data_IF_635554273224
#
_entry.id   IF_635554273224
#
_cell.length_a   1.000
_cell.length_b   1.000
_cell.length_c   1.000
_cell.angle_alpha   90.00
_cell.angle_beta   90.00
_cell.angle_gamma   90.00
#
_symmetry.space_group_name_H-M   'P 1'
#
loop_
_entity.id
_entity.type
_entity.pdbx_description
1 polymer ?
#
# COMPACT_ATOMS: atom_id res chain seq x y z
N UNK A 1 -41.35 -67.07 -0.33
CA UNK A 1 -40.15 -67.50 1.00
C UNK A 1 -38.73 -66.74 0.34
N UNK A 2 -38.40 -65.74 1.35
CA UNK A 2 -36.75 -65.39 1.46
C UNK A 2 -36.71 -63.95 0.76
N UNK A 3 -36.69 -62.79 1.49
CA UNK A 3 -35.90 -61.79 2.56
C UNK A 3 -34.70 -61.56 1.74
N UNK A 4 -34.49 -60.14 2.18
CA UNK A 4 -33.70 -58.95 1.79
C UNK A 4 -32.22 -58.91 1.75
N UNK A 5 -31.54 -57.93 1.72
CA UNK A 5 -29.95 -57.50 1.10
C UNK A 5 -29.82 -57.18 -0.23
N UNK A 6 -29.24 -56.21 -0.84
CA UNK A 6 -28.42 -55.29 -0.21
C UNK A 6 -28.66 -53.67 -0.81
N UNK A 7 -28.65 -52.37 -0.75
CA UNK A 7 -27.46 -50.96 -1.09
C UNK A 7 -27.43 -50.64 -1.95
N UNK A 8 -28.14 -49.82 -2.96
CA UNK A 8 -27.64 -47.94 -2.26
C UNK A 8 -26.38 -48.13 -2.84
N UNK A 9 -25.94 -47.77 -3.84
CA UNK A 9 -24.88 -46.75 -4.21
C UNK A 9 -25.50 -44.92 -4.88
N UNK A 10 -25.74 -44.30 -4.31
CA UNK A 10 -25.70 -42.57 -4.78
C UNK A 10 -24.10 -41.96 -4.97
N UNK A 11 -23.45 -42.55 -5.97
CA UNK A 11 -22.31 -41.63 -5.83
C UNK A 11 -22.85 -40.15 -5.78
N UNK A 12 -22.04 -39.27 -4.53
CA UNK A 12 -22.19 -38.00 -4.41
C UNK A 12 -21.28 -37.46 -4.95
N UNK A 13 -21.23 -36.84 -5.78
CA UNK A 13 -20.38 -35.97 -6.22
C UNK A 13 -19.79 -34.93 -5.08
N UNK A 14 -19.07 -35.28 -3.98
CA UNK A 14 -18.17 -33.90 -3.98
C UNK A 14 -16.91 -33.68 -4.23
N UNK A 15 -16.74 -33.04 -5.50
CA UNK A 15 -15.91 -32.84 -6.22
C UNK A 15 -15.38 -31.26 -5.24
N UNK A 16 -14.03 -31.39 -4.88
CA UNK A 16 -13.05 -30.51 -3.74
C UNK A 16 -13.62 -29.20 -4.66
N UNK A 17 -14.02 -27.96 -3.89
CA UNK A 17 -13.76 -26.71 -4.30
C UNK A 17 -12.60 -26.13 -3.48
N UNK A 18 -11.10 -26.77 -4.00
CA UNK A 18 -9.74 -26.02 -3.31
C UNK A 18 -10.19 -24.45 -3.45
N UNK A 19 -10.75 -23.42 -2.89
CA UNK A 19 -10.28 -22.66 -2.80
C UNK A 19 -8.81 -22.40 -2.23
N UNK A 20 -8.16 -22.10 -3.08
CA UNK A 20 -7.03 -21.94 -1.98
C UNK A 20 -7.27 -20.75 -2.40
N UNK A 21 -7.60 -20.05 -0.47
CA UNK A 21 -7.28 -19.14 0.10
C UNK A 21 -6.41 -18.33 0.30
N UNK A 22 -5.58 -17.96 -0.60
CA UNK A 22 -4.10 -17.55 -0.21
C UNK A 22 -4.89 -16.67 0.89
N UNK A 23 -4.24 -16.92 2.04
CA UNK A 23 -4.39 -16.56 3.46
C UNK A 23 -3.24 -15.32 2.78
N UNK A 24 -3.76 -14.11 2.92
CA UNK A 24 -2.77 -12.80 2.91
C UNK A 24 -2.89 -12.77 4.49
N UNK A 25 -1.75 -12.25 5.05
CA UNK A 25 -1.84 -12.16 6.41
C UNK A 25 -2.35 -10.45 6.63
N UNK A 26 -3.52 -10.89 7.24
CA UNK A 26 -4.42 -10.27 7.73
C UNK A 26 -3.80 -8.69 8.84
N UNK A 27 -4.43 -7.58 8.48
CA UNK A 27 -3.29 -7.09 9.34
C UNK A 27 -4.19 -6.73 10.73
N UNK A 28 -3.44 -5.98 11.62
CA UNK A 28 -4.15 -5.92 12.77
C UNK A 28 -5.43 -4.74 12.42
N UNK A 29 -6.24 -5.50 13.91
CA UNK A 29 -7.31 -4.94 14.04
C UNK A 29 -7.45 -3.86 14.50
N UNK A 30 -7.99 -2.40 14.62
CA UNK A 30 -7.87 -1.76 14.56
C UNK A 30 -9.50 -0.57 14.65
N UNK A 31 -9.61 0.42 15.81
CA UNK A 31 -11.02 1.19 16.55
C UNK A 31 -11.28 2.37 15.53
N UNK A 32 -11.22 2.11 14.26
CA UNK A 32 -11.57 2.95 12.98
C UNK A 32 -12.41 2.17 12.11
N UNK A 33 -13.31 3.70 11.49
CA UNK A 33 -14.09 3.36 10.19
C UNK A 33 -12.93 2.82 8.70
N UNK A 34 -13.93 2.31 8.28
CA UNK A 34 -13.18 1.54 6.59
C UNK A 34 -12.45 3.10 6.04
N UNK A 35 -11.73 3.47 5.92
CA UNK A 35 -11.10 4.42 4.98
C UNK A 35 -9.47 4.82 4.92
N UNK A 36 -9.25 5.67 4.48
CA UNK A 36 -8.03 6.59 3.95
C UNK A 36 -7.25 7.33 5.19
N UNK A 37 -6.32 7.25 5.63
CA UNK A 37 -5.65 7.82 7.20
C UNK A 37 -4.35 8.18 6.81
N UNK A 38 -3.27 8.88 7.70
CA UNK A 38 -2.30 9.47 7.27
C UNK A 38 -1.45 8.55 8.35
N UNK A 39 -0.31 7.57 8.47
CA UNK A 39 0.44 7.80 9.88
C UNK A 39 1.81 7.69 9.74
N UNK A 40 2.63 8.18 10.40
CA UNK A 40 3.99 7.82 10.87
C UNK A 40 4.61 6.49 10.64
N UNK A 41 5.31 6.40 9.80
CA UNK A 41 6.74 5.19 9.74
C UNK A 41 7.84 5.33 9.73
N UNK A 42 8.70 5.10 10.86
CA UNK A 42 10.14 4.93 11.09
C UNK A 42 10.61 3.46 10.23
N UNK A 43 11.70 3.47 9.16
CA UNK A 43 12.74 2.39 9.03
C UNK A 43 14.21 2.60 9.42
N UNK A 44 13.98 0.92 10.22
CA UNK A 44 15.17 0.68 10.78
C UNK A 44 15.69 -0.64 10.44
N UNK A 45 17.36 -0.37 10.14
CA UNK A 45 18.05 -1.95 9.79
C UNK A 45 18.57 -1.76 8.52
N UNK A 46 18.75 -2.71 7.74
CA UNK A 46 20.17 -2.77 6.72
C UNK A 46 21.85 -1.57 7.20
N UNK A 47 21.66 -0.96 6.08
CA UNK A 47 22.76 0.29 6.40
C UNK A 47 22.21 1.59 6.38
N UNK A 48 21.46 1.94 6.59
CA UNK A 48 21.14 3.20 7.13
C UNK A 48 20.65 3.97 6.11
N UNK A 49 20.92 3.40 4.82
CA UNK A 49 20.80 4.75 3.49
C UNK A 49 19.46 3.94 2.33
N UNK A 50 18.63 3.66 3.17
CA UNK A 50 17.50 3.04 2.69
C UNK A 50 16.27 4.25 3.67
N UNK A 51 15.12 4.70 2.92
CA UNK A 51 14.38 5.29 4.03
C UNK A 51 13.02 4.80 3.14
N UNK A 52 11.80 4.95 3.52
CA UNK A 52 10.27 4.88 2.92
C UNK A 52 9.77 6.36 3.64
N UNK A 53 9.02 6.80 2.39
CA UNK A 53 7.88 7.95 2.53
C UNK A 53 7.18 7.97 4.09
N UNK A 54 7.47 9.04 4.98
CA UNK A 54 6.71 9.27 6.09
C UNK A 54 6.04 10.81 6.30
N UNK A 55 5.63 11.02 6.42
CA UNK A 55 3.96 9.79 6.69
C UNK A 55 3.41 9.39 5.79
N UNK A 56 3.28 8.09 6.02
CA UNK A 56 2.31 7.32 4.61
C UNK A 56 0.96 7.03 4.83
N UNK A 57 0.29 6.99 3.79
CA UNK A 57 -0.97 6.23 3.61
C UNK A 57 -1.44 5.23 4.32
N UNK A 58 -2.15 4.94 5.40
CA UNK A 58 -2.32 3.90 6.12
C UNK A 58 -4.17 3.79 5.61
N UNK A 59 -4.54 2.27 4.96
CA UNK A 59 -6.09 2.17 4.65
C UNK A 59 -6.52 1.24 5.77
N UNK A 60 -7.52 1.72 6.29
CA UNK A 60 -8.46 0.66 7.05
C UNK A 60 -9.88 0.06 6.38
N UNK A 61 -9.21 -1.74 6.05
CA UNK A 61 -10.64 -2.24 5.25
C UNK A 61 -10.95 -3.40 6.59
N UNK A 62 -12.60 -3.72 6.34
CA UNK A 62 -12.98 -4.75 7.36
C UNK A 62 -12.57 -4.72 8.92
N UNK A 63 -11.95 -3.39 8.98
CA UNK A 63 -11.41 -3.32 10.49
C UNK A 63 -9.70 -3.13 10.26
N UNK A 64 -9.31 -3.85 9.43
CA UNK A 64 -7.83 -4.49 9.37
C UNK A 64 -6.88 -3.32 9.28
N UNK A 65 -5.60 -3.32 9.29
CA UNK A 65 -4.64 -2.16 9.18
C UNK A 65 -3.92 -2.47 8.06
N UNK A 66 -3.73 -1.61 6.77
CA UNK A 66 -3.08 -1.72 5.64
C UNK A 66 -2.51 -0.52 5.43
N UNK A 67 -0.74 -0.49 5.44
CA UNK A 67 -0.18 0.63 4.88
C UNK A 67 0.53 0.10 3.56
N UNK A 68 0.67 1.51 2.93
CA UNK A 68 1.29 1.80 1.79
C UNK A 68 2.92 2.19 1.53
N UNK A 69 3.71 1.82 1.23
CA UNK A 69 5.20 1.71 2.07
C UNK A 69 5.76 2.30 0.34
N UNK A 70 6.25 3.69 0.37
CA UNK A 70 7.24 4.34 -0.59
C UNK A 70 8.86 4.08 -0.31
N UNK A 71 9.63 3.35 -1.32
CA UNK A 71 10.82 3.27 -0.91
C UNK A 71 11.41 4.38 -1.42
N UNK A 72 12.54 4.84 -1.25
CA UNK A 72 13.83 5.31 -1.93
C UNK A 72 14.20 5.18 -2.99
N UNK A 73 13.96 4.12 -2.78
CA UNK A 73 14.82 3.20 -4.22
C UNK A 73 13.82 2.49 -5.64
N UNK A 74 13.12 2.61 -6.22
CA UNK A 74 12.87 1.71 -7.70
C UNK A 74 13.57 0.04 -6.99
N UNK A 75 14.54 -0.07 -7.04
CA UNK A 75 15.46 -1.69 -6.74
C UNK A 75 14.94 -2.13 -5.95
N UNK A 76 13.46 -2.24 -5.12
CA UNK A 76 12.94 -3.42 -4.37
C UNK A 76 12.05 -4.34 -5.11
N UNK A 77 12.49 -5.19 -5.25
CA UNK A 77 11.79 -6.47 -6.15
C UNK A 77 10.72 -7.16 -5.28
N UNK A 78 10.59 -7.15 -3.96
CA UNK A 78 9.77 -7.78 -2.92
C UNK A 78 10.01 -7.59 -1.42
N UNK A 79 9.10 -7.33 -0.60
CA UNK A 79 8.96 -7.45 0.87
C UNK A 79 8.44 -8.77 1.52
N UNK A 80 8.93 -9.24 2.65
CA UNK A 80 8.30 -10.32 3.17
C UNK A 80 8.07 -9.78 4.93
N UNK A 81 6.51 -10.20 5.00
CA UNK A 81 5.96 -9.39 6.30
C UNK A 81 5.17 -10.95 6.55
N UNK A 82 5.71 -11.00 7.99
CA UNK A 82 5.25 -12.39 8.53
C UNK A 82 4.71 -13.69 7.74
N UNK A 83 6.66 -13.74 7.28
CA UNK A 83 6.20 -14.55 6.26
C UNK A 83 6.18 -14.88 5.09
N UNK A 84 4.82 -13.62 4.59
CA UNK A 84 4.18 -13.46 3.33
C UNK A 84 5.34 -13.01 2.34
N UNK A 85 4.85 -12.77 1.03
CA UNK A 85 5.98 -12.17 0.04
C UNK A 85 4.77 -11.50 -0.56
N UNK A 86 5.04 -10.08 -0.42
CA UNK A 86 4.46 -8.69 -1.37
C UNK A 86 5.21 -8.41 -2.55
N UNK A 87 4.39 -7.90 -3.72
CA UNK A 87 5.05 -7.11 -4.99
C UNK A 87 4.68 -6.10 -4.98
N UNK A 88 5.93 -4.76 -5.68
CA UNK A 88 5.38 -3.54 -5.53
C UNK A 88 3.82 -3.42 -6.30
N UNK A 89 3.66 -2.56 -6.20
CA UNK A 89 2.52 -1.94 -7.16
C UNK A 89 2.03 -0.88 -7.37
N UNK A 90 3.34 -0.21 -7.92
CA UNK A 90 3.70 1.23 -8.68
C UNK A 90 4.46 0.23 -9.99
N UNK A 91 4.22 1.09 -11.14
CA UNK A 91 5.04 0.89 -12.43
C UNK A 91 6.54 0.85 -12.23
N UNK A 92 7.45 0.04 -13.13
CA UNK A 92 8.40 -0.03 -13.22
C UNK A 92 9.13 1.59 -13.59
N UNK A 93 10.49 1.77 -12.85
CA UNK A 93 11.19 3.08 -13.13
C UNK A 93 10.60 3.90 -12.46
N UNK A 94 9.40 4.11 -11.73
CA UNK A 94 9.32 4.80 -10.18
C UNK A 94 9.97 4.01 -8.80
N UNK A 95 9.49 4.58 -7.91
CA UNK A 95 10.10 4.31 -6.83
C UNK A 95 9.78 3.14 -6.09
N UNK A 96 9.84 1.92 -5.47
CA UNK A 96 9.04 0.52 -5.46
C UNK A 96 7.88 1.30 -4.26
N UNK A 97 7.09 0.81 -4.49
CA UNK A 97 5.28 1.13 -3.48
C UNK A 97 4.91 -0.14 -3.28
N UNK A 98 4.88 -0.63 -1.99
CA UNK A 98 4.30 -2.03 -1.73
C UNK A 98 3.09 -1.66 -0.65
N UNK A 99 2.07 -2.41 -0.76
CA UNK A 99 0.99 -2.40 0.35
C UNK A 99 1.05 -3.63 1.40
N UNK A 100 1.08 -3.35 2.33
CA UNK A 100 1.34 -4.61 3.71
C UNK A 100 0.33 -4.30 4.84
N UNK A 101 0.26 -5.04 5.04
CA UNK A 101 -0.28 -5.51 6.65
C UNK A 101 0.02 -4.52 7.77
N UNK A 102 -0.24 -3.93 8.40
CA UNK A 102 0.29 -3.55 9.66
C UNK A 102 0.08 -4.39 10.85
N UNK A 103 1.19 -5.37 11.34
CA UNK A 103 0.72 -5.87 12.34
C UNK A 103 1.02 -5.84 13.50
N UNK A 104 1.52 -4.63 13.95
CA UNK A 104 1.70 -3.54 15.25
C UNK A 104 2.05 -2.60 14.65
N UNK A 105 1.36 -1.78 15.73
CA UNK A 105 1.36 -0.40 16.20
C UNK A 105 2.89 0.51 17.55
N UNK A 106 3.14 1.03 17.63
CA UNK A 106 3.67 1.56 18.29
C UNK A 106 5.06 0.52 18.70
N UNK A 107 5.44 -0.35 18.03
CA UNK A 107 5.94 -1.19 18.43
C UNK A 107 7.11 -1.71 16.99
N UNK A 108 8.34 -2.44 17.13
CA UNK A 108 9.06 -2.49 15.62
C UNK A 108 8.50 -3.99 15.05
N UNK A 109 8.09 -3.78 13.83
CA UNK A 109 7.68 -5.12 13.00
C UNK A 109 8.68 -5.33 12.34
N UNK A 110 9.57 -6.25 12.39
CA UNK A 110 10.50 -6.88 11.41
C UNK A 110 9.74 -7.26 9.75
N UNK A 111 10.40 -7.03 9.03
CA UNK A 111 10.29 -6.75 7.45
C UNK A 111 11.56 -7.14 6.54
N UNK A 112 11.42 -8.10 5.81
CA UNK A 112 13.18 -8.44 5.05
C UNK A 112 12.18 -7.61 3.57
N UNK A 113 13.05 -7.11 2.88
CA UNK A 113 13.26 -6.72 1.52
C UNK A 113 14.49 -7.00 0.79
N UNK A 114 14.07 -7.53 -0.44
CA UNK A 114 15.01 -8.12 -0.98
C UNK A 114 15.20 -6.22 -2.56
N UNK A 115 16.55 -6.05 -2.49
CA UNK A 115 16.88 -5.40 -3.19
C UNK A 115 18.10 -5.44 -4.12
N UNK A 116 18.13 -5.50 -5.74
CA UNK A 116 18.88 -5.58 -6.71
C UNK A 116 19.71 -4.69 -7.12
N UNK A 117 19.97 -3.53 -6.03
CA UNK A 117 20.56 -2.19 -6.60
C UNK A 117 21.94 -2.17 -6.48
N UNK A 118 22.27 -3.59 -6.08
CA UNK A 118 23.78 -3.85 -5.45
C UNK A 118 24.52 -4.86 -6.36
N UNK A 119 23.50 -5.35 -7.88
CA UNK A 119 24.26 -5.61 -8.74
C UNK A 119 23.57 -7.23 -8.77
N UNK A 120 23.31 -7.82 -7.31
CA UNK A 120 23.18 -9.09 -7.15
C UNK A 120 21.77 -8.98 -6.08
N UNK A 121 20.41 -9.82 -6.35
CA UNK A 121 19.44 -9.58 -5.25
C UNK A 121 20.38 -9.66 -3.44
N UNK A 122 19.74 -9.15 -3.50
CA UNK A 122 20.05 -9.12 -1.02
C UNK A 122 19.04 -9.01 -0.43
N UNK A 123 18.81 -9.94 0.15
CA UNK A 123 17.17 -9.94 1.23
C UNK A 123 17.79 -9.03 2.78
N UNK A 124 17.56 -8.14 3.05
CA UNK A 124 17.82 -7.14 4.09
C UNK A 124 17.07 -6.90 5.29
N UNK A 125 17.34 -7.37 6.39
CA UNK A 125 16.24 -6.96 7.84
C UNK A 125 16.56 -5.86 7.94
N UNK A 126 14.99 -5.17 7.68
CA UNK A 126 14.84 -3.84 8.61
C UNK A 126 13.53 -4.46 9.36
N UNK A 127 12.97 -2.81 10.42
CA UNK A 127 12.24 -2.81 11.30
C UNK A 127 11.15 -1.87 10.80
N UNK A 128 10.32 -1.99 11.04
CA UNK A 128 9.13 -0.24 10.87
C UNK A 128 8.10 -0.77 11.79
N UNK A 129 8.36 0.73 12.13
CA UNK A 129 7.53 1.22 13.58
C UNK A 129 6.37 2.02 12.81
N UNK A 130 4.99 1.66 13.22
CA UNK A 130 3.79 2.51 12.55
C UNK A 130 3.53 3.36 14.15
N UNK A 131 3.68 4.62 14.34
CA UNK A 131 2.73 5.14 15.66
C UNK A 131 1.59 5.55 15.41
N UNK A 132 0.89 4.91 16.35
CA UNK A 132 -0.75 5.17 16.81
C UNK A 132 -0.96 6.31 17.14
N UNK A 133 -0.41 6.96 17.73
CA UNK A 133 -0.38 8.58 18.00
C UNK A 133 -0.69 9.83 16.71
N UNK A 134 -0.02 9.41 15.69
CA UNK A 134 0.52 10.08 14.47
C UNK A 134 -0.64 9.89 13.55
N UNK A 135 -1.93 8.55 13.62
CA UNK A 135 -2.99 8.74 12.91
C UNK A 135 -3.84 10.39 12.65
N UNK A 136 -3.69 10.43 11.57
CA UNK A 136 -4.21 11.33 10.78
C UNK A 136 -5.60 11.20 10.15
N UNK A 137 -5.33 12.64 9.12
CA UNK A 137 -6.55 13.02 7.92
C UNK A 137 -5.47 12.64 6.83
N UNK A 138 -5.76 11.84 5.69
CA UNK A 138 -5.18 11.93 4.26
C UNK A 138 -4.74 13.16 4.18
N UNK A 139 -5.28 14.42 4.07
CA UNK A 139 -4.94 15.25 3.94
C UNK A 139 -3.45 16.25 3.98
N UNK A 140 -3.00 15.50 4.73
CA UNK A 140 -1.36 15.71 6.02
C UNK A 140 -0.85 15.61 5.66
N UNK A 141 -0.68 14.27 3.56
CA UNK A 141 0.44 13.72 3.66
C UNK A 141 0.77 14.52 2.17
N UNK A 142 2.36 14.57 2.18
CA UNK A 142 2.87 15.48 1.31
C UNK A 142 2.13 15.72 0.15
N UNK A 143 1.76 14.29 -0.66
CA UNK A 143 1.11 14.02 -2.05
C UNK A 143 0.07 15.05 -2.08
N UNK A 144 -0.66 14.87 -1.11
CA UNK A 144 -2.43 15.84 -1.06
C UNK A 144 -2.45 17.21 -1.28
N UNK A 145 -0.99 17.43 -0.06
CA UNK A 145 -0.87 18.73 -0.44
C UNK A 145 -0.09 19.33 -1.86
N UNK A 146 0.62 18.90 -2.54
CA UNK A 146 1.14 18.82 -3.81
C UNK A 146 -0.18 18.65 -4.95
N UNK A 147 -0.78 17.96 -4.71
CA UNK A 147 -1.85 17.76 -6.05
C UNK A 147 -2.93 18.91 -5.90
N UNK A 148 -3.52 19.68 -4.09
CA UNK A 148 -3.80 20.75 -4.51
C UNK A 148 -3.00 21.80 -5.03
N UNK A 149 -1.70 22.25 -4.67
CA UNK A 149 -1.27 23.10 -5.28
C UNK A 149 -0.47 22.89 -6.95
N UNK A 150 -0.81 22.22 -7.48
CA UNK A 150 -0.90 21.85 -9.30
C UNK A 150 -2.28 22.25 -9.34
N UNK A 151 -3.45 21.77 -8.85
CA UNK A 151 -4.95 22.20 -9.39
C UNK A 151 -4.90 23.98 -9.40
N UNK A 152 -4.69 24.62 -8.34
CA UNK A 152 -4.82 25.89 -8.07
C UNK A 152 -3.53 26.45 -9.09
N UNK A 153 -2.26 25.79 -9.38
CA UNK A 153 -1.45 26.01 -10.59
C UNK A 153 -2.08 26.12 -11.77
N UNK A 154 -3.11 24.81 -12.15
CA UNK A 154 -3.32 25.06 -13.32
C UNK A 154 -4.57 25.58 -13.63
N UNK A 155 -5.77 26.21 -12.42
CA UNK A 155 -6.53 27.20 -12.66
C UNK A 155 -6.09 28.77 -12.87
N UNK A 156 -4.83 28.83 -12.17
CA UNK A 156 -3.88 30.41 -12.19
C UNK A 156 -3.58 30.44 -13.92
N UNK A 157 -3.03 29.04 -14.55
CA UNK A 157 -2.67 29.32 -15.57
C UNK A 157 -3.61 29.46 -16.79
N UNK A 158 -4.73 28.85 -16.71
CA UNK A 158 -5.87 28.88 -17.33
C UNK A 158 -6.64 29.89 -17.41
N UNK A 159 -6.76 30.81 -16.13
CA UNK A 159 -7.59 31.49 -16.06
C UNK A 159 -7.26 33.15 -16.14
N UNK A 160 -4.87 33.23 -16.24
CA UNK A 160 -4.47 34.09 -16.72
C UNK A 160 -4.25 34.19 -18.29
N UNK A 161 -4.61 33.12 -18.82
CA UNK A 161 -4.25 32.58 -20.17
C UNK A 161 -5.75 33.18 -21.26
N UNK A 162 -6.88 33.21 -20.60
CA UNK A 162 -8.47 33.55 -20.57
C UNK A 162 -8.29 35.14 -20.30
N UNK A 163 -7.59 36.12 -19.22
CA UNK A 163 -7.57 36.91 -19.05
C UNK A 163 -6.56 37.93 -20.17
N UNK A 164 -5.43 36.93 -20.40
CA UNK A 164 -4.54 37.62 -21.33
C UNK A 164 -5.03 37.87 -22.64
N UNK A 165 -5.96 36.66 -23.02
CA UNK A 165 -6.46 36.52 -24.63
C UNK A 165 -7.46 37.77 -24.39
N UNK A 166 -7.88 37.89 -23.54
CA UNK A 166 -9.47 39.13 -23.56
C UNK A 166 -8.54 40.54 -23.52
N UNK A 167 -7.79 41.17 -22.50
CA UNK A 167 -6.81 41.79 -22.66
C UNK A 167 -6.13 42.37 -23.92
N UNK A 168 -5.38 41.38 -24.62
CA UNK A 168 -4.83 41.59 -26.13
C UNK A 168 -5.46 41.65 -27.05
N UNK A 169 -7.01 40.82 -27.03
CA UNK A 169 -7.76 41.12 -27.92
C UNK A 169 -8.32 42.63 -28.17
N UNK A 170 -8.25 43.07 -26.49
CA UNK A 170 -9.46 44.23 -26.68
C UNK A 170 -8.38 45.58 -27.15
N UNK A 171 -6.62 45.31 -26.72
CA UNK A 171 -5.50 46.30 -27.32
C UNK A 171 -5.54 46.22 -28.93
N UNK A 172 -5.86 45.54 -29.56
CA UNK A 172 -6.00 44.88 -30.68
C UNK A 172 -6.74 45.36 -32.03
N UNK A 173 -7.87 46.17 -31.63
CA UNK A 173 -9.16 47.22 -31.64
C UNK A 173 -8.57 48.53 -31.58
#
# INVERSE_FOLDING_TARGET
MKRKLSSLIAAVFIGIGAFSCICQAAGMDIDKEDGEYSIQVDLEGGSGKASVTSPTILTVKDGQAYAQLQWSSSNYDYMIVDGEKYLPTNEEGMNSVFEIPVLSMDEGMPVIADTTAMGAPHEIDYTLTFYSDSIGSKSQLPQEAAKRVVAVAVVIIVGGGILNYFVNKRNRC
#
